data_IF_208951894781
#
_entry.id   IF_208951894781
#
_cell.length_a   1.000
_cell.length_b   1.000
_cell.length_c   1.000
_cell.angle_alpha   90.00
_cell.angle_beta   90.00
_cell.angle_gamma   90.00
#
_symmetry.space_group_name_H-M   'P 1'
#
loop_
_entity.id
_entity.type
_entity.pdbx_description
1 polymer ?
#
# COMPACT_ATOMS: atom_id res chain seq x y z
N UNK A 1 40.47 -27.59 49.81
CA UNK A 1 39.81 -29.07 50.76
C UNK A 1 38.19 -28.52 49.82
N UNK A 2 37.69 -27.28 50.07
CA UNK A 2 36.42 -27.35 49.01
C UNK A 2 36.28 -27.46 47.67
N UNK A 3 37.01 -27.59 46.71
CA UNK A 3 37.25 -28.23 45.30
C UNK A 3 36.63 -29.44 45.21
N UNK A 4 37.21 -30.51 46.38
CA UNK A 4 36.75 -31.61 46.10
C UNK A 4 35.34 -32.17 46.40
N UNK A 5 34.84 -31.47 47.51
CA UNK A 5 33.71 -31.20 48.38
C UNK A 5 32.70 -30.95 47.10
N UNK A 6 33.04 -29.44 46.14
CA UNK A 6 31.97 -28.99 45.30
C UNK A 6 32.26 -29.85 43.76
N UNK A 7 33.47 -30.88 43.45
CA UNK A 7 33.13 -32.25 42.47
C UNK A 7 32.54 -33.51 42.94
N UNK A 8 32.37 -33.88 44.47
CA UNK A 8 31.88 -34.40 44.89
C UNK A 8 30.47 -34.54 44.83
N UNK A 9 29.37 -33.28 45.50
CA UNK A 9 28.78 -32.86 45.60
C UNK A 9 27.88 -32.42 44.21
N UNK A 10 28.45 -32.08 43.05
CA UNK A 10 27.96 -31.84 41.91
C UNK A 10 28.20 -33.49 40.94
N UNK A 11 29.33 -34.12 41.43
CA UNK A 11 29.00 -35.56 40.63
C UNK A 11 28.01 -36.13 41.10
N UNK A 12 27.46 -36.42 42.61
CA UNK A 12 26.22 -36.62 42.88
C UNK A 12 25.27 -36.30 42.38
N UNK A 13 25.42 -34.49 42.59
CA UNK A 13 23.73 -34.57 42.11
C UNK A 13 23.69 -34.55 40.09
N UNK A 14 24.66 -34.62 39.68
CA UNK A 14 24.75 -35.15 38.31
C UNK A 14 24.28 -36.85 38.06
N UNK A 15 24.58 -37.66 38.63
CA UNK A 15 24.36 -38.95 39.21
C UNK A 15 22.79 -39.39 39.30
N UNK A 16 22.43 -38.09 39.71
CA UNK A 16 21.53 -38.02 40.76
C UNK A 16 20.22 -37.58 39.57
N UNK A 17 20.33 -36.64 38.82
CA UNK A 17 20.16 -35.82 37.82
C UNK A 17 20.35 -36.67 36.69
N UNK A 18 20.95 -37.38 36.30
CA UNK A 18 21.26 -38.55 35.12
C UNK A 18 20.22 -39.47 35.16
N UNK A 19 20.15 -40.15 36.37
CA UNK A 19 19.16 -40.86 36.92
C UNK A 19 17.64 -40.71 36.90
N UNK A 20 17.37 -38.95 37.46
CA UNK A 20 16.28 -38.43 36.93
C UNK A 20 15.59 -38.39 35.76
N UNK A 21 16.57 -37.76 34.83
CA UNK A 21 16.36 -37.73 33.17
C UNK A 21 16.41 -39.06 32.52
N UNK A 22 16.79 -40.06 32.71
CA UNK A 22 17.18 -41.61 32.25
C UNK A 22 15.31 -42.02 32.67
N UNK A 23 15.00 -41.77 34.44
CA UNK A 23 13.37 -42.11 34.42
C UNK A 23 12.58 -41.45 33.64
N UNK A 24 12.84 -39.89 33.93
CA UNK A 24 11.47 -39.43 32.84
C UNK A 24 11.55 -39.80 31.71
N UNK A 25 13.55 -40.37 30.92
CA UNK A 25 12.81 -40.43 29.43
C UNK A 25 12.64 -41.83 28.96
N UNK A 26 12.54 -42.86 30.21
CA UNK A 26 12.83 -44.19 29.85
C UNK A 26 11.17 -44.95 29.29
N UNK A 27 10.10 -44.17 29.60
CA UNK A 27 8.73 -44.79 28.92
C UNK A 27 8.07 -43.64 29.18
N UNK A 28 7.50 -43.29 27.98
CA UNK A 28 6.30 -42.45 27.82
C UNK A 28 6.14 -42.71 26.29
N UNK A 29 4.65 -42.44 26.06
CA UNK A 29 4.20 -42.56 24.64
C UNK A 29 4.73 -41.37 24.23
N UNK A 30 4.88 -40.79 22.60
CA UNK A 30 5.33 -40.11 22.21
C UNK A 30 4.19 -38.84 22.34
N UNK A 31 4.75 -37.70 23.22
CA UNK A 31 3.85 -36.68 23.71
C UNK A 31 3.20 -36.08 22.70
N UNK A 32 1.91 -36.29 22.91
CA UNK A 32 1.14 -35.68 21.58
C UNK A 32 1.49 -33.89 21.44
N UNK A 33 2.18 -33.87 20.43
CA UNK A 33 3.38 -32.37 19.76
C UNK A 33 1.89 -31.29 19.28
N UNK A 34 0.64 -31.97 18.98
CA UNK A 34 0.08 -31.37 17.86
C UNK A 34 -0.54 -29.79 18.79
N UNK A 35 -1.12 -30.07 19.99
CA UNK A 35 -1.25 -28.71 20.36
C UNK A 35 -0.40 -27.68 20.97
N UNK A 36 1.05 -28.06 20.80
CA UNK A 36 2.06 -26.88 21.56
C UNK A 36 2.69 -26.53 20.07
N UNK A 37 2.65 -27.19 18.74
CA UNK A 37 3.12 -26.89 17.51
C UNK A 37 2.10 -26.30 16.49
N UNK A 38 0.99 -26.14 16.94
CA UNK A 38 0.09 -25.52 15.96
C UNK A 38 0.44 -23.89 15.49
N UNK A 39 -0.48 -23.52 14.28
CA UNK A 39 0.09 -22.54 13.56
C UNK A 39 -0.56 -21.33 14.35
N UNK A 40 -1.76 -21.60 14.79
CA UNK A 40 -2.92 -20.74 15.33
C UNK A 40 -2.96 -20.54 17.09
N UNK A 41 -1.87 -21.07 17.50
CA UNK A 41 -1.80 -20.86 18.93
C UNK A 41 -1.86 -19.42 19.20
N UNK A 42 -1.98 -19.09 20.64
CA UNK A 42 -2.32 -17.77 20.62
C UNK A 42 -0.74 -17.62 21.65
N UNK A 43 0.21 -16.67 20.62
CA UNK A 43 1.55 -16.90 21.03
C UNK A 43 0.91 -15.20 22.10
N UNK A 44 1.73 -14.72 23.11
CA UNK A 44 1.90 -13.98 23.86
C UNK A 44 2.74 -12.70 23.62
N UNK A 45 3.36 -12.11 24.80
CA UNK A 45 4.14 -11.24 24.35
C UNK A 45 5.87 -12.11 23.74
N UNK A 46 6.50 -11.05 23.34
CA UNK A 46 8.04 -11.39 23.08
C UNK A 46 8.71 -12.34 23.48
N UNK A 47 9.56 -13.06 23.12
CA UNK A 47 10.23 -13.84 24.03
C UNK A 47 11.46 -13.24 24.48
N UNK A 48 12.29 -13.65 25.58
CA UNK A 48 13.21 -13.50 26.77
C UNK A 48 14.19 -13.55 26.07
N UNK A 49 15.47 -12.01 25.96
CA UNK A 49 16.73 -12.14 26.46
C UNK A 49 17.18 -12.78 27.52
N UNK A 50 18.36 -13.17 27.84
CA UNK A 50 18.82 -13.83 29.05
C UNK A 50 20.14 -13.21 29.19
N UNK A 51 19.67 -11.51 29.66
CA UNK A 51 20.53 -10.86 30.14
C UNK A 51 21.79 -11.13 31.26
N UNK A 52 23.03 -11.03 31.84
CA UNK A 52 23.84 -11.50 32.94
C UNK A 52 22.99 -10.58 34.38
N UNK A 53 22.42 -9.30 33.92
CA UNK A 53 21.54 -8.81 34.87
C UNK A 53 20.45 -8.76 35.43
N UNK A 54 19.43 -9.46 34.23
CA UNK A 54 18.09 -9.57 34.41
C UNK A 54 17.64 -10.59 35.36
N UNK A 55 18.47 -10.91 36.33
CA UNK A 55 18.09 -11.96 36.93
C UNK A 55 16.50 -10.92 37.91
N UNK A 56 15.58 -11.88 37.90
CA UNK A 56 14.50 -11.78 38.79
C UNK A 56 14.79 -12.33 40.35
N UNK A 57 14.49 -11.41 41.08
CA UNK A 57 14.97 -11.85 42.83
C UNK A 57 14.77 -13.78 42.67
N UNK A 58 16.00 -14.66 43.33
CA UNK A 58 16.37 -15.60 42.92
C UNK A 58 15.27 -16.09 44.68
N UNK A 59 14.64 -16.56 44.58
CA UNK A 59 13.30 -17.21 45.50
C UNK A 59 12.68 -16.55 46.26
N UNK A 60 11.60 -16.54 46.71
CA UNK A 60 11.29 -15.84 48.13
C UNK A 60 10.92 -16.69 48.92
N UNK A 61 11.67 -16.86 50.19
CA UNK A 61 11.82 -17.82 51.51
C UNK A 61 11.07 -18.88 51.12
N UNK A 62 10.91 -19.81 50.29
CA UNK A 62 10.48 -21.20 50.49
C UNK A 62 10.99 -22.25 51.27
N UNK A 63 10.30 -22.58 52.63
CA UNK A 63 11.02 -23.16 53.16
C UNK A 63 10.77 -25.02 52.98
N UNK A 64 11.13 -26.01 53.81
CA UNK A 64 11.31 -27.01 52.86
C UNK A 64 10.09 -28.14 52.18
N UNK A 65 10.92 -28.22 50.61
CA UNK A 65 10.21 -28.51 49.82
C UNK A 65 9.54 -29.75 50.16
N UNK A 66 8.68 -30.15 50.02
CA UNK A 66 7.62 -30.88 50.32
C UNK A 66 7.42 -31.97 48.51
N UNK A 67 8.40 -32.68 48.00
CA UNK A 67 8.97 -33.25 46.96
C UNK A 67 7.91 -34.26 46.19
N UNK A 68 6.16 -34.15 46.81
CA UNK A 68 5.21 -34.76 46.48
C UNK A 68 4.22 -33.60 45.47
N UNK A 69 4.18 -34.64 44.14
CA UNK A 69 3.08 -34.19 43.17
C UNK A 69 3.97 -33.15 42.01
N UNK A 70 4.78 -32.29 41.98
CA UNK A 70 5.31 -31.28 41.14
C UNK A 70 5.25 -31.62 39.82
N UNK A 71 4.65 -32.68 39.21
CA UNK A 71 4.67 -33.16 37.76
C UNK A 71 3.76 -33.72 37.16
N UNK A 72 2.40 -32.95 37.43
CA UNK A 72 1.03 -32.83 36.58
C UNK A 72 1.17 -31.35 36.17
N UNK A 73 0.26 -31.13 35.19
CA UNK A 73 0.03 -29.96 34.46
C UNK A 73 0.04 -28.52 35.42
N UNK A 74 1.12 -27.32 34.75
CA UNK A 74 1.18 -25.91 35.48
C UNK A 74 0.25 -25.68 35.74
N UNK A 75 0.51 -25.74 37.53
CA UNK A 75 -0.41 -24.87 38.17
C UNK A 75 0.63 -23.16 37.88
N UNK A 76 -0.53 -22.10 37.98
CA UNK A 76 -0.16 -20.73 37.38
C UNK A 76 0.60 -20.47 38.32
N UNK A 77 0.31 -20.77 39.76
CA UNK A 77 1.09 -20.55 40.84
C UNK A 77 3.36 -20.79 40.72
N UNK A 78 2.94 -21.72 39.90
CA UNK A 78 4.31 -21.92 39.93
C UNK A 78 4.86 -21.64 38.68
N UNK A 79 4.30 -20.70 37.76
CA UNK A 79 4.97 -20.09 36.76
C UNK A 79 6.49 -19.79 36.97
N UNK A 80 6.72 -18.72 37.48
CA UNK A 80 7.84 -18.01 38.39
C UNK A 80 8.88 -19.36 38.22
N UNK A 81 8.74 -20.20 39.07
CA UNK A 81 9.31 -21.03 39.02
C UNK A 81 9.63 -21.89 38.38
N UNK A 82 9.13 -22.31 36.87
CA UNK A 82 9.45 -23.01 35.86
C UNK A 82 10.00 -22.06 35.01
N UNK A 83 10.32 -21.11 34.96
CA UNK A 83 10.49 -19.85 34.29
C UNK A 83 12.33 -19.78 34.69
N UNK A 84 12.33 -19.72 35.91
CA UNK A 84 13.37 -19.86 36.84
C UNK A 84 14.13 -21.23 36.19
N UNK A 85 13.88 -22.43 36.38
CA UNK A 85 13.99 -23.45 35.81
C UNK A 85 14.79 -23.78 34.78
N UNK A 86 14.05 -23.13 33.60
CA UNK A 86 14.33 -23.05 32.11
C UNK A 86 15.31 -21.63 31.79
N UNK A 87 15.25 -20.76 32.36
CA UNK A 87 16.69 -20.17 32.49
C UNK A 87 18.27 -20.40 32.65
N UNK A 88 17.99 -21.25 33.93
CA UNK A 88 19.36 -22.17 34.62
C UNK A 88 19.29 -23.12 33.39
N UNK A 89 18.25 -23.67 32.85
CA UNK A 89 18.67 -24.77 31.81
C UNK A 89 19.39 -24.39 30.81
N UNK A 90 18.72 -22.97 30.03
CA UNK A 90 19.65 -22.20 29.13
C UNK A 90 20.48 -21.66 29.33
N UNK A 91 21.08 -21.44 30.20
CA UNK A 91 22.15 -21.09 30.97
C UNK A 91 23.06 -21.80 30.97
N UNK A 92 22.73 -23.17 31.38
CA UNK A 92 24.12 -24.24 31.30
C UNK A 92 24.27 -24.92 29.96
N UNK A 93 23.08 -24.84 29.01
CA UNK A 93 23.44 -25.17 27.73
C UNK A 93 24.27 -24.17 26.41
N UNK A 94 24.04 -23.03 27.13
CA UNK A 94 24.81 -21.73 26.65
C UNK A 94 24.35 -21.12 25.42
N UNK A 95 22.70 -21.12 25.77
CA UNK A 95 22.10 -20.68 25.27
C UNK A 95 21.50 -19.02 25.64
N UNK A 96 21.29 -18.01 25.14
CA UNK A 96 20.64 -16.46 25.40
C UNK A 96 18.98 -16.16 25.55
N UNK A 97 18.68 -16.64 24.79
CA UNK A 97 17.26 -16.44 24.59
C UNK A 97 16.53 -17.59 24.67
N UNK A 98 15.15 -17.23 25.10
CA UNK A 98 13.74 -18.16 25.10
C UNK A 98 12.88 -17.84 24.12
N UNK A 99 12.14 -18.19 23.37
CA UNK A 99 11.41 -18.10 22.58
C UNK A 99 10.12 -17.37 22.93
N UNK A 100 9.35 -17.39 22.43
CA UNK A 100 7.98 -17.02 22.76
C UNK A 100 7.48 -18.32 22.29
N UNK A 101 7.48 -18.94 21.51
CA UNK A 101 6.85 -20.39 21.68
C UNK A 101 6.95 -21.16 22.93
N UNK A 102 8.50 -21.75 23.08
CA UNK A 102 8.85 -22.02 24.23
C UNK A 102 7.99 -21.51 25.70
N UNK A 103 7.81 -20.12 25.40
CA UNK A 103 7.32 -19.63 26.50
C UNK A 103 5.87 -20.06 26.72
N UNK A 104 4.95 -19.91 25.65
CA UNK A 104 3.52 -20.52 25.76
C UNK A 104 3.44 -22.18 26.16
N UNK A 105 4.61 -23.23 25.28
CA UNK A 105 4.88 -24.19 25.68
C UNK A 105 4.72 -24.49 27.66
N UNK A 106 5.86 -23.71 27.92
CA UNK A 106 5.98 -23.55 29.02
C UNK A 106 4.94 -23.36 30.70
N UNK A 107 3.34 -22.87 29.44
CA UNK A 107 2.11 -22.36 30.40
C UNK A 107 1.90 -23.49 30.34
N UNK A 108 2.09 -24.20 29.47
CA UNK A 108 0.91 -26.04 29.74
C UNK A 108 2.21 -26.94 30.15
N UNK A 109 3.40 -26.61 30.25
CA UNK A 109 4.34 -27.66 30.72
C UNK A 109 5.26 -27.53 31.09
N UNK A 110 5.80 -27.99 32.57
CA UNK A 110 7.02 -28.19 33.33
C UNK A 110 8.25 -28.14 32.39
N UNK A 111 8.96 -27.48 33.17
CA UNK A 111 10.21 -26.71 32.39
C UNK A 111 10.68 -27.98 31.48
N UNK A 112 11.34 -29.18 32.39
CA UNK A 112 11.50 -30.23 32.06
C UNK A 112 11.03 -30.76 30.49
N UNK A 113 9.67 -30.65 31.02
CA UNK A 113 8.75 -31.53 29.80
C UNK A 113 9.01 -30.70 28.33
N UNK A 114 8.70 -29.49 28.84
CA UNK A 114 8.78 -27.84 27.65
C UNK A 114 9.57 -28.17 27.08
N UNK A 115 11.22 -27.47 27.35
CA UNK A 115 12.21 -27.49 26.96
C UNK A 115 12.95 -28.71 26.14
N UNK A 116 12.31 -30.43 26.37
CA UNK A 116 12.54 -31.64 25.82
C UNK A 116 11.71 -31.44 25.34
N UNK A 117 10.48 -30.87 24.82
CA UNK A 117 9.40 -31.15 23.56
C UNK A 117 10.43 -29.92 22.37
N UNK A 118 10.65 -28.98 23.07
CA UNK A 118 11.26 -27.86 22.13
C UNK A 118 12.29 -28.44 21.52
N UNK A 119 13.10 -29.02 22.38
CA UNK A 119 14.46 -29.51 21.47
C UNK A 119 14.57 -30.53 20.82
N UNK A 120 13.31 -31.54 20.96
CA UNK A 120 13.20 -32.73 20.40
C UNK A 120 12.33 -32.14 18.89
N UNK A 121 11.42 -30.97 19.11
CA UNK A 121 10.99 -30.32 17.70
C UNK A 121 11.93 -30.46 16.43
N UNK A 122 13.16 -29.37 17.58
CA UNK A 122 14.13 -29.02 16.41
C UNK A 122 15.32 -30.10 16.11
N UNK A 123 15.20 -31.39 16.67
CA UNK A 123 15.98 -32.25 16.41
C UNK A 123 17.29 -32.59 16.84
N UNK A 124 17.21 -31.74 18.17
CA UNK A 124 18.25 -30.96 18.91
C UNK A 124 18.68 -32.34 20.34
N UNK A 125 19.08 -32.54 20.80
CA UNK A 125 19.38 -33.45 21.63
C UNK A 125 19.81 -32.40 23.64
N UNK A 126 19.25 -32.88 24.03
CA UNK A 126 20.10 -31.81 25.40
C UNK A 126 21.18 -32.15 26.11
N UNK A 127 21.64 -33.67 26.17
CA UNK A 127 23.03 -34.16 26.27
C UNK A 127 23.96 -33.58 25.60
N UNK A 128 23.88 -33.74 24.23
CA UNK A 128 24.42 -32.92 23.18
C UNK A 128 24.93 -31.54 23.34
N UNK A 129 23.59 -30.88 23.69
CA UNK A 129 24.16 -29.72 23.48
C UNK A 129 25.09 -29.72 24.84
N UNK A 130 25.53 -30.29 25.76
CA UNK A 130 25.88 -29.92 27.04
C UNK A 130 27.15 -30.28 26.94
N UNK A 131 27.53 -31.32 26.35
CA UNK A 131 28.92 -31.81 26.40
C UNK A 131 29.54 -31.03 24.48
N UNK A 132 29.10 -30.93 23.56
CA UNK A 132 29.35 -30.51 22.45
C UNK A 132 29.07 -28.93 22.06
N UNK A 133 30.63 -28.24 21.93
CA UNK A 133 30.55 -27.11 22.03
C UNK A 133 29.89 -26.58 20.35
N UNK A 134 30.29 -27.40 19.45
CA UNK A 134 29.50 -27.11 17.67
C UNK A 134 28.04 -27.63 17.96
N UNK A 135 27.70 -28.16 18.70
CA UNK A 135 26.17 -28.09 18.83
C UNK A 135 25.24 -27.12 19.80
N UNK A 136 26.27 -26.40 20.36
CA UNK A 136 25.74 -25.19 21.22
C UNK A 136 25.98 -24.21 19.68
N UNK A 137 26.92 -23.88 19.38
CA UNK A 137 26.83 -23.24 18.17
C UNK A 137 25.98 -23.15 17.03
N UNK A 138 25.52 -24.38 16.83
CA UNK A 138 24.10 -24.87 16.16
C UNK A 138 22.90 -24.17 16.71
N UNK A 139 22.99 -24.73 17.76
CA UNK A 139 21.72 -24.18 18.12
C UNK A 139 21.24 -22.68 18.33
N UNK A 140 22.44 -22.24 19.36
CA UNK A 140 22.87 -20.23 19.14
C UNK A 140 22.31 -20.00 17.79
N UNK A 141 22.40 -20.49 16.75
CA UNK A 141 22.41 -19.83 15.66
C UNK A 141 20.90 -20.01 15.28
N UNK A 142 20.10 -21.35 15.46
CA UNK A 142 18.59 -21.02 15.71
C UNK A 142 18.36 -20.57 16.41
N UNK A 143 18.36 -19.92 17.65
CA UNK A 143 18.02 -18.79 18.20
C UNK A 143 18.39 -17.26 17.80
N UNK A 144 19.29 -17.07 17.10
CA UNK A 144 19.46 -15.98 16.52
C UNK A 144 18.27 -15.97 15.11
N UNK A 145 17.48 -16.68 14.48
CA UNK A 145 17.02 -16.37 13.68
C UNK A 145 15.68 -16.44 14.06
N UNK A 146 15.24 -17.25 15.54
CA UNK A 146 13.99 -17.42 16.08
C UNK A 146 13.65 -16.34 16.95
N UNK A 147 14.88 -15.58 17.59
CA UNK A 147 14.45 -14.54 17.46
C UNK A 147 13.98 -12.98 16.97
N UNK A 148 14.75 -13.27 15.68
CA UNK A 148 14.37 -12.20 14.41
C UNK A 148 12.87 -12.38 14.30
N UNK A 149 12.40 -13.80 14.30
CA UNK A 149 11.05 -14.73 13.76
C UNK A 149 10.32 -13.79 14.60
N UNK A 150 10.40 -14.01 15.81
CA UNK A 150 9.45 -13.43 16.87
C UNK A 150 9.43 -12.32 16.81
N UNK A 151 10.44 -11.22 16.62
CA UNK A 151 10.45 -9.30 16.58
C UNK A 151 9.00 -9.59 15.29
N UNK A 152 9.52 -10.14 13.99
CA UNK A 152 9.00 -9.62 12.82
C UNK A 152 7.63 -10.48 12.71
N UNK A 153 7.20 -11.36 13.35
CA UNK A 153 5.95 -12.25 13.37
C UNK A 153 4.94 -11.48 14.57
N UNK A 154 5.33 -10.64 15.66
CA UNK A 154 4.84 -10.32 16.56
C UNK A 154 4.09 -8.50 15.77
N UNK A 155 5.05 -8.32 15.26
CA UNK A 155 4.82 -6.46 14.38
C UNK A 155 3.41 -6.89 13.31
N UNK A 156 3.45 -8.00 12.47
CA UNK A 156 2.75 -8.18 11.48
C UNK A 156 1.34 -9.60 11.73
N UNK A 157 1.77 -9.89 13.11
CA UNK A 157 0.64 -10.86 13.68
C UNK A 157 0.24 -12.07 12.89
N UNK A 158 1.68 -12.50 12.71
CA UNK A 158 1.53 -13.83 11.21
C UNK A 158 2.62 -15.05 12.60
N UNK A 159 2.06 -16.54 11.98
CA UNK A 159 2.83 -17.38 12.60
C UNK A 159 3.83 -17.83 12.48
N UNK A 160 4.81 -18.40 13.48
CA UNK A 160 6.57 -18.15 13.36
C UNK A 160 6.40 -19.83 12.97
N UNK A 161 5.64 -20.73 12.96
CA UNK A 161 5.96 -21.95 12.52
C UNK A 161 6.39 -22.62 11.43
N UNK A 162 6.41 -22.04 10.22
CA UNK A 162 7.20 -22.09 8.90
C UNK A 162 8.55 -22.29 9.12
N UNK A 163 9.02 -21.54 10.19
CA UNK A 163 10.60 -21.53 10.35
C UNK A 163 10.62 -22.84 11.41
N UNK A 164 10.09 -22.80 12.08
CA UNK A 164 10.33 -24.49 12.97
C UNK A 164 10.44 -25.43 12.35
N UNK A 165 9.17 -25.50 11.38
CA UNK A 165 9.00 -26.60 10.71
C UNK A 165 10.59 -26.35 9.93
N UNK A 166 10.99 -25.55 9.05
CA UNK A 166 12.14 -24.83 8.19
C UNK A 166 13.37 -25.75 8.85
N UNK A 167 13.68 -25.08 10.18
CA UNK A 167 14.98 -25.86 11.29
C UNK A 167 14.40 -27.24 11.74
N UNK A 168 13.52 -27.68 11.42
CA UNK A 168 12.93 -29.31 11.53
C UNK A 168 13.93 -30.48 11.14
N UNK A 169 14.09 -29.60 9.68
CA UNK A 169 14.91 -30.22 8.74
C UNK A 169 16.25 -30.77 8.75
N UNK A 170 16.87 -29.77 9.61
CA UNK A 170 18.41 -29.47 10.15
C UNK A 170 18.90 -28.49 9.37
N UNK A 171 18.68 -27.89 8.06
CA UNK A 171 19.35 -27.32 7.02
C UNK A 171 19.16 -25.35 7.50
N UNK A 172 19.92 -25.41 7.99
CA UNK A 172 19.87 -23.32 8.45
C UNK A 172 19.65 -23.01 7.21
N UNK A 173 20.53 -23.17 5.76
CA UNK A 173 20.41 -22.40 4.42
C UNK A 173 18.37 -22.35 4.43
N UNK A 174 17.87 -23.30 4.51
CA UNK A 174 16.09 -23.30 4.21
C UNK A 174 15.54 -22.31 5.34
N UNK A 175 15.90 -22.64 6.55
CA UNK A 175 15.57 -21.60 7.52
C UNK A 175 15.82 -20.29 7.10
N UNK A 176 17.11 -19.92 6.41
CA UNK A 176 17.12 -18.42 6.34
C UNK A 176 16.75 -18.01 5.09
N UNK A 177 16.61 -18.69 4.17
CA UNK A 177 15.77 -18.49 2.73
C UNK A 177 14.43 -18.61 3.50
N UNK A 178 13.81 -18.90 4.21
CA UNK A 178 12.29 -18.93 4.66
C UNK A 178 12.32 -17.55 5.44
N UNK A 179 13.23 -17.77 6.39
CA UNK A 179 13.67 -16.05 7.03
C UNK A 179 13.19 -14.92 6.07
N UNK A 180 13.91 -15.14 5.19
CA UNK A 180 14.04 -13.97 3.74
C UNK A 180 12.41 -13.82 3.37
N UNK A 181 12.08 -14.73 2.74
CA UNK A 181 10.46 -14.75 2.62
C UNK A 181 9.62 -13.99 3.88
N UNK A 182 9.85 -14.17 4.96
CA UNK A 182 9.10 -13.26 5.91
C UNK A 182 9.35 -11.65 6.12
N UNK A 183 10.43 -11.18 6.30
CA UNK A 183 11.02 -9.76 6.04
C UNK A 183 10.85 -9.03 4.55
N UNK A 184 10.17 -10.07 3.34
CA UNK A 184 9.87 -10.06 2.06
C UNK A 184 8.21 -9.64 2.46
N UNK A 185 7.75 -10.63 2.86
CA UNK A 185 6.44 -10.67 3.27
C UNK A 185 5.80 -8.94 4.54
N UNK A 186 6.72 -8.82 5.84
CA UNK A 186 6.48 -8.35 6.53
C UNK A 186 7.00 -6.68 5.58
N UNK A 187 7.79 -6.77 5.02
CA UNK A 187 8.10 -5.15 3.84
C UNK A 187 6.33 -5.14 3.25
N UNK A 188 6.25 -5.92 2.32
CA UNK A 188 5.12 -5.72 1.78
C UNK A 188 3.77 -5.38 2.34
N UNK A 189 3.67 -5.81 3.57
CA UNK A 189 2.59 -5.61 4.77
C UNK A 189 2.45 -4.97 5.44
N UNK A 190 3.72 -3.65 5.75
CA UNK A 190 4.18 -2.41 6.07
C UNK A 190 4.05 -1.55 5.16
N UNK A 191 4.12 -1.50 4.07
CA UNK A 191 3.60 -0.48 2.47
C UNK A 191 2.30 -0.50 2.62
N UNK A 192 1.40 -1.80 2.71
CA UNK A 192 -0.06 -1.54 2.49
C UNK A 192 -0.64 -1.38 4.25
N UNK A 193 -0.22 -1.51 5.39
CA UNK A 193 -1.06 -1.48 6.30
C UNK A 193 -0.77 0.47 6.31
N UNK A 194 0.64 0.68 6.44
CA UNK A 194 0.68 2.12 6.42
C UNK A 194 0.48 3.45 6.05
N UNK A 195 0.27 2.95 4.49
CA UNK A 195 -0.63 3.62 3.28
C UNK A 195 -1.52 4.17 3.82
N UNK A 196 -2.28 5.70 3.91
CA UNK A 196 -3.09 6.53 4.67
C UNK A 196 -3.47 7.40 3.44
N UNK A 197 -2.79 7.51 2.32
CA UNK A 197 -2.81 8.82 1.43
C UNK A 197 -4.44 8.50 0.81
N UNK A 198 -4.36 7.09 0.47
CA UNK A 198 -5.71 6.82 -0.01
C UNK A 198 -6.96 7.16 0.03
N UNK A 199 -7.56 7.81 0.05
CA UNK A 199 -8.89 7.80 0.01
C UNK A 199 -10.18 6.95 -0.25
N UNK A 200 -10.08 6.23 -1.27
CA UNK A 200 -10.72 5.53 -1.74
C UNK A 200 -11.62 4.25 -1.01
N UNK A 201 -12.19 4.16 -0.73
CA UNK A 201 -13.15 2.91 0.16
C UNK A 201 -13.04 1.27 -0.47
N UNK A 202 -12.87 1.76 -2.06
CA UNK A 202 -12.14 0.10 -2.55
C UNK A 202 -11.16 -0.28 -1.99
N UNK A 203 -10.17 0.53 -1.72
CA UNK A 203 -8.89 0.44 -1.23
C UNK A 203 -8.67 -1.23 -0.32
N UNK A 204 -9.37 -0.36 0.61
CA UNK A 204 -9.40 -1.16 2.37
C UNK A 204 -9.76 -2.18 1.82
N UNK A 205 -11.31 -2.42 1.38
CA UNK A 205 -11.87 -3.58 1.21
C UNK A 205 -11.87 -4.64 0.53
N UNK A 206 -11.08 -4.24 -1.14
CA UNK A 206 -10.87 -4.74 -2.03
C UNK A 206 -9.59 -5.41 -1.84
N UNK A 207 -9.16 -4.66 -1.62
CA UNK A 207 -7.35 -4.83 -1.22
C UNK A 207 -6.63 -5.10 -0.43
N UNK A 208 -6.61 -3.92 0.45
CA UNK A 208 -6.04 -4.81 1.71
C UNK A 208 -6.10 -5.31 2.47
N UNK A 209 -7.79 -5.60 2.90
CA UNK A 209 -8.17 -6.55 3.41
C UNK A 209 -7.88 -8.17 2.93
N UNK A 210 -8.10 -8.53 1.49
CA UNK A 210 -7.79 -9.87 1.12
C UNK A 210 -6.49 -10.20 0.89
N UNK A 211 -5.25 -8.51 0.84
CA UNK A 211 -3.81 -8.85 0.76
C UNK A 211 -3.78 -9.72 2.07
N UNK A 212 -3.43 -8.93 3.27
CA UNK A 212 -3.59 -9.45 4.69
C UNK A 212 -3.98 -10.53 4.93
N UNK A 213 -4.98 -11.26 4.43
CA UNK A 213 -5.52 -12.83 4.32
C UNK A 213 -4.74 -13.25 3.87
N UNK A 214 -3.75 -12.86 2.85
CA UNK A 214 -2.63 -13.85 1.87
C UNK A 214 -1.80 -13.82 2.52
N UNK A 215 -1.29 -12.31 3.14
CA UNK A 215 0.07 -12.32 3.78
C UNK A 215 0.36 -13.17 5.05
N UNK A 216 -1.39 -13.22 5.98
CA UNK A 216 -1.49 -14.20 6.81
C UNK A 216 -1.10 -15.77 6.66
N UNK A 217 -0.88 -16.15 5.55
CA UNK A 217 -0.13 -17.40 4.90
C UNK A 217 1.29 -17.14 3.81
N UNK A 218 2.04 -16.44 4.17
CA UNK A 218 2.91 -15.89 4.21
C UNK A 218 4.30 -17.04 3.31
N UNK A 219 4.32 -18.27 4.12
CA UNK A 219 4.71 -19.37 3.66
C UNK A 219 4.44 -20.23 2.24
N UNK A 220 3.45 -19.61 1.83
CA UNK A 220 2.58 -19.99 0.92
C UNK A 220 2.80 -18.83 -0.62
N UNK A 221 3.34 -18.03 -0.01
CA UNK A 221 3.47 -16.96 -1.73
C UNK A 221 5.14 -17.12 -1.81
N UNK A 222 5.09 -17.28 -3.35
CA UNK A 222 6.04 -17.08 -4.59
C UNK A 222 6.35 -15.97 -4.12
N UNK A 223 7.34 -15.42 -4.78
CA UNK A 223 8.25 -14.03 -5.11
C UNK A 223 7.61 -13.21 -6.09
N UNK A 224 6.60 -14.20 -7.15
CA UNK A 224 5.68 -13.20 -8.23
C UNK A 224 4.17 -13.00 -7.35
N UNK A 225 3.93 -13.75 -5.99
CA UNK A 225 2.85 -12.95 -5.60
C UNK A 225 2.85 -11.38 -4.86
N UNK A 226 4.09 -11.69 -3.87
CA UNK A 226 4.21 -10.66 -3.50
C UNK A 226 4.51 -9.76 -4.58
N UNK A 227 5.37 -9.49 -5.51
CA UNK A 227 5.43 -8.38 -6.50
C UNK A 227 3.77 -7.67 -6.83
N UNK A 228 3.33 -8.90 -7.03
CA UNK A 228 1.92 -8.57 -8.08
C UNK A 228 1.01 -7.31 -6.58
N UNK A 229 1.18 -8.03 -5.55
CA UNK A 229 0.84 -7.13 -4.23
C UNK A 229 1.52 -5.45 -4.03
N UNK A 230 2.58 -5.85 -4.47
CA UNK A 230 3.45 -4.39 -4.41
C UNK A 230 2.92 -2.95 -6.38
N UNK A 231 2.86 -4.54 -7.16
CA UNK A 231 2.34 -3.54 -8.04
C UNK A 231 0.87 -3.14 -8.23
N UNK A 232 -0.26 -3.53 -7.14
CA UNK A 232 -1.60 -3.72 -6.94
C UNK A 232 -1.41 -2.18 -6.59
N UNK A 233 -0.84 -2.11 -5.27
CA UNK A 233 -0.55 -0.90 -4.04
C UNK A 233 -0.12 0.17 -5.12
N UNK A 234 1.14 0.02 -6.18
CA UNK A 234 1.14 1.49 -6.93
C UNK A 234 0.16 1.77 -7.67
N UNK A 235 -0.81 0.65 -8.63
CA UNK A 235 -1.98 1.40 -8.94
C UNK A 235 -3.00 2.13 -8.01
N UNK A 236 -3.63 1.95 -6.92
CA UNK A 236 -4.05 2.51 -6.23
C UNK A 236 -3.38 4.30 -6.02
N UNK A 237 -1.71 4.25 -5.46
CA UNK A 237 -1.15 4.87 -5.14
C UNK A 237 -1.26 6.08 -6.37
N UNK A 238 -0.75 5.69 -8.10
CA UNK A 238 -1.24 6.42 -8.80
C UNK A 238 -2.68 6.97 -9.23
N UNK A 239 -3.76 6.05 -8.92
CA UNK A 239 -4.90 6.26 -9.13
C UNK A 239 -5.44 7.91 -7.88
N UNK A 240 -4.13 7.65 -6.86
CA UNK A 240 -4.88 8.90 -5.99
C UNK A 240 -4.17 10.05 -6.16
N UNK A 241 -2.69 10.14 -6.81
CA UNK A 241 -1.89 10.75 -7.07
C UNK A 241 -2.38 11.80 -8.23
N UNK A 242 -3.52 10.89 -9.68
CA UNK A 242 -4.05 11.21 -10.37
C UNK A 242 -5.63 12.40 -9.93
N UNK A 243 -6.04 12.04 -9.03
CA UNK A 243 -7.17 12.50 -8.30
C UNK A 243 -6.82 13.50 -7.53
N UNK A 244 -5.63 13.87 -7.08
CA UNK A 244 -4.86 14.70 -6.22
C UNK A 244 -4.71 15.88 -7.51
N UNK A 245 -4.19 15.72 -8.35
CA UNK A 245 -3.89 16.89 -9.99
C UNK A 245 -4.94 17.24 -10.06
N UNK A 246 -6.04 16.36 -10.49
CA UNK A 246 -7.03 16.59 -10.96
C UNK A 246 -7.75 18.17 -10.23
N UNK A 247 -7.94 17.49 -8.50
CA UNK A 247 -8.57 17.97 -7.57
C UNK A 247 -7.74 19.48 -7.43
N UNK A 248 -6.80 19.50 -7.58
CA UNK A 248 -6.10 20.91 -7.29
C UNK A 248 -6.17 22.05 -8.75
N UNK A 249 -5.94 21.06 -10.18
CA UNK A 249 -6.37 21.82 -10.94
C UNK A 249 -7.44 22.54 -11.13
N UNK A 250 -8.30 21.61 -10.60
CA UNK A 250 -10.41 22.10 -10.43
C UNK A 250 -10.31 23.25 -9.53
N UNK A 251 -9.45 23.05 -8.42
CA UNK A 251 -9.64 24.72 -7.38
C UNK A 251 -8.94 25.55 -8.22
N UNK A 252 -7.68 25.42 -8.52
CA UNK A 252 -6.91 26.25 -9.26
C UNK A 252 -7.85 27.35 -10.61
N UNK A 253 -8.33 26.11 -11.36
CA UNK A 253 -9.43 27.33 -12.40
C UNK A 253 -10.74 28.08 -11.39
N UNK A 254 -11.70 27.38 -10.95
CA UNK A 254 -12.50 27.70 -10.17
C UNK A 254 -12.05 29.17 -9.28
N UNK A 255 -11.11 29.20 -9.00
CA UNK A 255 -10.74 30.37 -8.37
C UNK A 255 -10.24 31.42 -9.40
N UNK A 256 -9.61 31.45 -10.35
CA UNK A 256 -9.65 32.19 -11.39
C UNK A 256 -10.78 32.62 -12.05
N UNK A 257 -11.61 31.71 -12.33
CA UNK A 257 -12.93 32.35 -12.91
C UNK A 257 -13.95 32.89 -11.48
N UNK A 258 -13.87 32.43 -10.62
CA UNK A 258 -14.58 33.52 -9.36
C UNK A 258 -13.54 34.98 -9.26
N UNK A 259 -12.56 35.33 -9.60
CA UNK A 259 -11.38 36.39 -9.66
C UNK A 259 -12.33 37.06 -10.73
N UNK A 260 -12.63 36.62 -11.96
CA UNK A 260 -12.97 37.46 -13.09
C UNK A 260 -14.43 38.15 -12.36
N UNK A 261 -15.15 37.09 -12.17
CA UNK A 261 -16.62 37.38 -11.76
C UNK A 261 -17.16 37.70 -13.33
N UNK A 262 -17.72 36.29 -14.04
CA UNK A 262 -18.59 36.47 -15.26
C UNK A 262 -19.35 37.48 -15.74
N UNK A 263 -19.43 38.44 -15.85
CA UNK A 263 -20.72 39.77 -16.42
C UNK A 263 -21.96 39.00 -16.69
N UNK A 264 -22.10 37.86 -18.07
CA UNK A 264 -22.82 37.56 -18.48
C UNK A 264 -23.39 36.05 -17.47
N UNK A 265 -25.08 36.60 -17.21
CA UNK A 265 -25.73 35.11 -16.86
C UNK A 265 -25.94 33.92 -17.26
N UNK A 266 -25.40 33.24 -17.84
CA UNK A 266 -25.13 32.33 -19.04
C UNK A 266 -24.21 31.68 -18.09
N UNK A 267 -22.89 32.28 -18.51
CA UNK A 267 -21.64 31.77 -18.14
C UNK A 267 -21.69 31.64 -16.64
N UNK A 268 -22.43 32.48 -15.91
CA UNK A 268 -22.30 32.43 -14.29
C UNK A 268 -23.22 30.76 -13.92
N UNK A 269 -24.08 31.04 -14.81
CA UNK A 269 -24.84 29.45 -14.19
C UNK A 269 -24.28 28.27 -14.93
N UNK A 270 -23.91 27.95 -15.94
CA UNK A 270 -23.18 27.20 -16.44
C UNK A 270 -22.06 26.96 -15.33
N UNK A 271 -21.15 27.69 -15.20
CA UNK A 271 -19.89 27.90 -13.79
C UNK A 271 -20.21 26.86 -13.06
N UNK A 272 -21.57 27.68 -12.56
CA UNK A 272 -22.10 26.89 -10.96
C UNK A 272 -22.76 25.81 -11.28
N UNK A 273 -23.35 25.33 -12.30
CA UNK A 273 -23.84 24.14 -12.46
C UNK A 273 -22.39 22.79 -12.73
N UNK A 274 -21.18 23.52 -13.51
CA UNK A 274 -20.27 22.42 -13.14
C UNK A 274 -19.91 21.80 -11.72
N UNK A 275 -19.16 23.54 -11.19
CA UNK A 275 -18.64 23.09 -9.87
C UNK A 275 -19.42 22.38 -9.15
N UNK A 276 -21.29 22.25 -8.80
CA UNK A 276 -22.00 21.62 -8.71
C UNK A 276 -21.71 20.28 -8.58
N UNK A 277 -21.44 19.92 -10.36
CA UNK A 277 -21.17 18.56 -10.15
C UNK A 277 -20.03 17.83 -9.71
N UNK A 278 -18.36 19.18 -10.11
CA UNK A 278 -17.30 18.74 -9.42
C UNK A 278 -18.01 18.19 -7.94
N UNK A 279 -18.50 19.09 -7.17
CA UNK A 279 -18.72 18.84 -5.49
C UNK A 279 -19.46 17.68 -5.34
N UNK A 280 -20.27 16.87 -6.08
CA UNK A 280 -20.80 15.90 -6.05
C UNK A 280 -20.06 14.61 -6.51
N UNK A 281 -19.21 14.51 -7.73
CA UNK A 281 -18.36 13.22 -7.95
C UNK A 281 -17.36 13.65 -6.77
N UNK A 282 -16.79 14.36 -6.41
CA UNK A 282 -16.14 14.37 -5.08
C UNK A 282 -16.48 13.46 -4.02
N UNK A 283 -17.76 13.82 -3.62
CA UNK A 283 -18.49 13.20 -2.74
C UNK A 283 -18.95 11.67 -2.97
N UNK A 284 -19.29 11.54 -4.22
CA UNK A 284 -19.76 10.25 -4.87
C UNK A 284 -18.62 9.38 -4.60
N UNK A 285 -17.11 9.97 -5.05
CA UNK A 285 -16.04 9.13 -4.77
C UNK A 285 -15.54 8.93 -3.07
N UNK A 286 -15.75 9.94 -2.36
CA UNK A 286 -15.40 9.73 -1.06
C UNK A 286 -16.83 8.47 -0.53
N UNK A 287 -17.61 8.54 -0.99
CA UNK A 287 -18.92 7.95 -0.09
C UNK A 287 -18.49 6.22 -0.72
N UNK A 288 -17.54 6.42 -1.75
CA UNK A 288 -17.43 4.57 -2.55
C UNK A 288 -18.44 4.32 -3.55
N UNK A 289 -19.71 5.50 -3.75
CA UNK A 289 -20.60 5.32 -5.10
C UNK A 289 -20.44 5.18 -5.73
N UNK A 290 -19.41 5.77 -6.24
CA UNK A 290 -18.77 5.89 -8.14
C UNK A 290 -16.79 5.11 -7.77
N UNK A 291 -17.04 4.37 -8.86
CA UNK A 291 -15.41 3.95 -9.01
C UNK A 291 -14.92 5.26 -9.03
N UNK A 292 -13.50 4.70 -8.37
CA UNK A 292 -12.80 6.05 -8.48
C UNK A 292 -12.21 6.46 -9.97
N UNK A 293 -11.66 5.40 -11.23
CA UNK A 293 -10.82 5.53 -12.13
C UNK A 293 -12.21 6.85 -12.83
N UNK A 294 -13.74 6.26 -13.21
CA UNK A 294 -14.71 6.33 -13.61
C UNK A 294 -15.14 8.01 -13.19
N UNK A 295 -14.86 8.31 -11.98
CA UNK A 295 -14.88 9.76 -11.45
C UNK A 295 -13.72 10.42 -11.54
N UNK A 296 -12.49 10.14 -11.19
CA UNK A 296 -11.36 11.20 -11.94
C UNK A 296 -11.49 11.59 -13.58
N UNK A 297 -12.04 10.27 -14.32
CA UNK A 297 -12.41 11.03 -15.44
C UNK A 297 -13.51 11.75 -15.82
N UNK A 298 -14.52 11.51 -15.18
CA UNK A 298 -15.73 12.63 -15.05
C UNK A 298 -15.13 14.20 -14.74
N UNK A 299 -14.20 14.00 -13.38
CA UNK A 299 -13.56 15.44 -13.20
C UNK A 299 -12.61 15.95 -13.68
N UNK A 300 -12.12 14.82 -15.28
CA UNK A 300 -11.27 15.69 -15.99
C UNK A 300 -12.36 16.71 -17.02
N UNK A 301 -13.30 15.79 -17.62
CA UNK A 301 -14.75 16.72 -18.01
C UNK A 301 -14.75 17.49 -17.88
N UNK A 302 -14.71 17.72 -16.23
CA UNK A 302 -15.39 18.96 -15.74
C UNK A 302 -14.73 20.04 -15.97
N UNK A 303 -13.05 19.70 -15.52
CA UNK A 303 -11.90 20.48 -16.13
C UNK A 303 -12.16 21.09 -17.55
N UNK A 304 -11.78 20.21 -18.45
CA UNK A 304 -11.91 20.98 -19.95
C UNK A 304 -13.24 22.23 -20.26
N UNK A 305 -14.42 21.44 -19.39
CA UNK A 305 -15.72 22.32 -19.52
C UNK A 305 -15.24 23.98 -18.62
N UNK A 306 -14.58 23.56 -17.59
CA UNK A 306 -14.63 24.84 -17.33
C UNK A 306 -13.31 25.72 -17.47
N UNK A 307 -12.45 25.38 -18.11
CA UNK A 307 -10.81 25.72 -19.21
C UNK A 307 -10.96 26.16 -20.45
N UNK A 308 -12.92 25.96 -20.82
CA UNK A 308 -13.11 26.68 -22.03
C UNK A 308 -13.87 27.66 -21.74
N UNK A 309 -14.60 27.65 -20.31
CA UNK A 309 -15.37 28.72 -20.36
C UNK A 309 -14.40 30.18 -19.72
N UNK A 310 -13.03 29.52 -18.71
CA UNK A 310 -12.31 30.73 -18.59
C UNK A 310 -11.80 31.26 -19.81
N UNK A 311 -11.36 30.47 -20.60
CA UNK A 311 -10.73 31.32 -22.21
C UNK A 311 -11.58 31.87 -22.81
N UNK A 312 -12.72 31.67 -22.71
CA UNK A 312 -14.17 32.14 -23.50
C UNK A 312 -13.92 34.09 -22.80
N UNK A 313 -14.26 33.60 -21.48
CA UNK A 313 -14.34 35.02 -20.56
C UNK A 313 -12.92 36.02 -20.77
N UNK A 314 -11.45 35.51 -20.72
CA UNK A 314 -10.44 35.80 -21.01
C UNK A 314 -10.05 36.53 -22.36
N UNK A 315 -10.65 35.76 -23.16
CA UNK A 315 -11.06 36.53 -24.43
C UNK A 315 -11.86 38.39 -25.05
N UNK A 316 -13.38 37.85 -23.75
CA UNK A 316 -13.95 38.73 -23.99
C UNK A 316 -13.43 40.15 -23.29
N UNK A 317 -12.92 39.80 -22.19
CA UNK A 317 -11.72 40.85 -21.31
C UNK A 317 -10.69 41.94 -21.86
N UNK A 318 -10.15 40.95 -22.81
CA UNK A 318 -9.15 41.31 -23.96
C UNK A 318 -9.67 42.58 -24.93
N UNK A 319 -11.03 41.89 -25.18
CA UNK A 319 -11.66 43.27 -26.16
C UNK A 319 -12.32 44.35 -25.46
N UNK A 320 -12.42 44.32 -24.22
CA UNK A 320 -12.87 45.54 -23.70
C UNK A 320 -11.93 46.66 -23.11
N UNK A 321 -10.88 46.07 -23.05
CA UNK A 321 -9.76 46.74 -22.45
C UNK A 321 -8.48 47.51 -23.49
N UNK A 322 -8.89 47.09 -24.82
CA UNK A 322 -8.49 47.38 -26.16
C UNK A 322 -9.40 48.62 -26.78
N UNK A 323 -10.83 49.10 -26.12
CA UNK A 323 -12.07 49.47 -27.31
C UNK A 323 -11.74 50.81 -26.35
N UNK A 324 -10.73 51.26 -25.58
CA UNK A 324 -10.73 52.90 -25.10
C UNK A 324 -9.42 53.99 -26.10
N UNK A 325 -9.18 52.88 -27.14
CA UNK A 325 -8.17 53.90 -28.03
C UNK A 325 -8.20 54.04 -29.82
N UNK A 326 -9.55 53.14 -29.96
CA UNK A 326 -10.04 53.48 -31.43
C UNK A 326 -11.30 53.69 -31.35
N UNK A 327 -11.57 54.97 -31.90
CA UNK A 327 -12.06 55.73 -32.64
C UNK A 327 -11.07 55.96 -34.17
N UNK A 328 -10.88 54.67 -35.06
CA UNK A 328 -9.95 55.67 -36.37
C UNK A 328 -10.15 54.39 -37.63
N UNK A 329 -10.72 53.28 -37.04
CA UNK A 329 -10.49 52.47 -38.29
C UNK A 329 -11.79 51.52 -39.11
N UNK A 330 -13.23 52.29 -38.95
CA UNK A 330 -14.15 51.30 -39.23
C UNK A 330 -14.19 51.39 -41.00
N UNK A 331 -12.76 51.80 -41.27
CA UNK A 331 -13.09 52.08 -43.22
C UNK A 331 -12.38 50.93 -43.47
N UNK A 332 -11.78 50.14 -42.39
CA UNK A 332 -10.74 48.94 -42.64
C UNK A 332 -11.86 47.59 -43.02
N UNK A 333 -12.68 47.90 -41.82
CA UNK A 333 -13.63 46.43 -41.90
C UNK A 333 -14.39 46.20 -42.95
N UNK A 334 -15.00 46.69 -43.39
CA UNK A 334 -16.12 47.01 -44.36
C UNK A 334 -15.10 46.05 -45.46
N UNK A 335 -14.20 46.92 -46.14
CA UNK A 335 -13.06 46.57 -47.10
C UNK A 335 -13.12 44.79 -47.13
N UNK A 336 -12.35 44.38 -45.80
CA UNK A 336 -12.51 43.18 -45.68
C UNK A 336 -13.13 42.32 -45.26
N UNK A 337 -14.47 42.42 -45.37
CA UNK A 337 -15.72 41.97 -44.88
C UNK A 337 -16.33 41.61 -46.72
N UNK A 338 -16.37 42.38 -47.48
CA UNK A 338 -16.43 42.43 -49.03
C UNK A 338 -15.56 41.17 -49.28
N UNK A 339 -14.29 41.61 -49.36
CA UNK A 339 -13.31 40.52 -49.89
C UNK A 339 -13.55 39.09 -49.42
N UNK A 340 -13.60 38.89 -47.93
CA UNK A 340 -13.78 37.29 -47.59
C UNK A 340 -15.14 36.96 -48.32
N UNK A 341 -16.22 37.70 -48.54
CA UNK A 341 -17.43 37.12 -49.00
C UNK A 341 -16.88 37.44 -50.67
N UNK A 342 -16.57 37.57 -51.35
CA UNK A 342 -15.60 37.16 -52.34
C UNK A 342 -15.61 36.17 -52.59
N UNK A 343 -13.97 35.94 -51.28
CA UNK A 343 -13.55 34.28 -51.28
C UNK A 343 -14.31 33.45 -51.36
N UNK A 344 -15.42 33.46 -50.65
CA UNK A 344 -16.64 32.20 -50.65
C UNK A 344 -17.76 32.15 -51.30
N UNK A 345 -17.59 32.95 -52.49
CA UNK A 345 -18.59 32.84 -53.72
C UNK A 345 -19.79 34.04 -53.39
N UNK A 346 -19.80 35.02 -52.42
CA UNK A 346 -21.34 35.10 -51.62
C UNK A 346 -21.37 37.02 -52.39
N UNK A 347 -20.83 37.41 -53.17
CA UNK A 347 -20.60 38.69 -53.49
C UNK A 347 -22.04 38.39 -54.82
N UNK A 348 -22.64 39.54 -54.10
CA UNK A 348 -23.94 39.85 -54.64
C UNK A 348 -25.11 39.06 -54.20
N UNK A 349 -24.79 38.16 -52.97
CA UNK A 349 -26.22 37.46 -52.44
C UNK A 349 -26.51 38.53 -51.20
N UNK A 350 -28.04 38.71 -50.91
CA UNK A 350 -27.92 39.89 -50.23
C UNK A 350 -27.84 39.48 -48.94
N UNK A 351 -28.97 39.27 -48.05
CA UNK A 351 -28.98 39.24 -46.31
C UNK A 351 -28.02 37.42 -46.48
N UNK A 352 -26.88 37.84 -45.83
CA UNK A 352 -26.13 36.34 -45.30
C UNK A 352 -26.31 35.97 -44.14
N UNK A 353 -27.09 34.40 -43.96
CA UNK A 353 -26.74 34.32 -42.91
C UNK A 353 -25.92 33.12 -42.50
N UNK A 354 -25.75 32.63 -41.24
CA UNK A 354 -25.08 31.38 -40.92
C UNK A 354 -25.25 30.33 -41.94
N UNK A 355 -26.34 30.22 -42.07
CA UNK A 355 -26.84 28.85 -42.43
C UNK A 355 -26.12 28.95 -44.09
N UNK A 356 -26.03 30.44 -44.51
CA UNK A 356 -25.51 30.63 -46.10
C UNK A 356 -24.12 30.45 -46.29
N UNK A 357 -23.54 31.16 -45.06
CA UNK A 357 -22.30 31.10 -45.16
C UNK A 357 -21.38 29.64 -44.87
N UNK A 358 -22.12 28.82 -44.11
CA UNK A 358 -21.86 26.95 -43.58
C UNK A 358 -21.97 26.41 -44.56
N UNK A 359 -23.20 26.88 -45.52
CA UNK A 359 -23.19 26.42 -46.77
C UNK A 359 -22.00 26.02 -47.81
N UNK A 360 -22.11 27.50 -48.36
CA UNK A 360 -20.90 27.68 -49.21
C UNK A 360 -19.72 27.45 -49.31
N UNK A 361 -19.11 27.45 -48.04
CA UNK A 361 -18.16 27.27 -47.08
C UNK A 361 -17.93 25.91 -47.27
N UNK A 362 -18.54 24.97 -47.31
CA UNK A 362 -19.14 23.37 -47.22
C UNK A 362 -18.59 23.23 -48.77
N UNK A 363 -19.36 23.40 -49.91
CA UNK A 363 -19.34 23.43 -51.42
C UNK A 363 -17.85 23.75 -51.40
N UNK A 364 -17.11 24.41 -51.04
CA UNK A 364 -15.47 25.11 -51.60
C UNK A 364 -14.74 24.32 -51.28
N UNK A 365 -14.66 24.26 -49.90
CA UNK A 365 -13.93 23.03 -48.70
C UNK A 365 -13.86 21.44 -49.88
N UNK A 366 -15.02 21.51 -50.36
CA UNK A 366 -14.97 20.06 -50.56
C UNK A 366 -14.56 19.95 -52.55
N UNK A 367 -14.60 21.24 -52.49
CA UNK A 367 -13.80 21.65 -53.96
C UNK A 367 -12.59 21.44 -54.25
N UNK A 368 -11.99 22.04 -53.54
CA UNK A 368 -10.71 22.48 -52.90
C UNK A 368 -9.71 21.63 -51.86
N UNK A 369 -10.40 20.40 -51.53
CA UNK A 369 -9.86 20.00 -50.57
C UNK A 369 -8.83 19.41 -50.86
N UNK A 370 -7.13 18.93 -50.47
CA UNK A 370 -5.84 18.87 -50.90
C UNK A 370 -6.47 17.13 -51.45
N UNK A 371 -6.88 16.22 -50.52
CA UNK A 371 -7.16 15.15 -51.01
C UNK A 371 -7.80 14.77 -52.40
N UNK A 372 -8.70 15.73 -52.31
CA UNK A 372 -9.83 15.50 -53.63
C UNK A 372 -9.18 16.44 -54.95
N UNK A 373 -8.01 17.58 -54.69
CA UNK A 373 -7.91 17.96 -55.42
C UNK A 373 -6.64 18.16 -56.01
N UNK A 374 -5.48 17.48 -56.86
CA UNK A 374 -4.18 17.27 -57.18
C UNK A 374 -3.38 18.61 -57.59
N UNK A 375 -3.98 19.83 -57.54
CA UNK A 375 -3.93 21.08 -57.70
C UNK A 375 -3.05 21.53 -56.61
N UNK A 376 -1.57 21.97 -57.05
CA UNK A 376 -0.66 22.81 -56.66
C UNK A 376 -0.96 23.87 -55.19
N UNK A 377 -2.45 24.70 -55.64
CA UNK A 377 -2.69 25.71 -54.83
C UNK A 377 -4.00 25.18 -54.00
N UNK A 378 -4.23 24.12 -54.07
CA UNK A 378 -5.73 23.23 -53.08
C UNK A 378 -5.61 23.95 -51.70
N UNK A 379 -4.16 24.13 -51.64
CA UNK A 379 -3.80 23.97 -49.62
C UNK A 379 -3.96 25.44 -49.44
N UNK A 380 -3.54 26.14 -50.46
CA UNK A 380 -3.46 27.99 -50.18
C UNK A 380 -5.31 28.48 -50.22
N UNK A 381 -5.93 27.81 -51.53
CA UNK A 381 -7.47 28.24 -51.48
C UNK A 381 -7.90 27.51 -50.17
N UNK A 382 -7.88 26.80 -49.62
CA UNK A 382 -8.44 25.80 -48.78
C UNK A 382 -8.64 26.63 -47.29
N UNK A 383 -7.11 27.37 -47.62
CA UNK A 383 -6.55 27.96 -45.90
C UNK A 383 -7.34 29.25 -46.10
N UNK A 384 -6.93 30.01 -47.90
CA UNK A 384 -8.12 31.16 -47.54
C UNK A 384 -9.96 31.09 -47.71
N UNK A 385 -10.29 29.91 -48.01
CA UNK A 385 -12.04 29.62 -47.76
C UNK A 385 -12.05 29.63 -46.15
N UNK A 386 -11.06 29.08 -45.14
CA UNK A 386 -11.11 28.97 -43.62
C UNK A 386 -11.05 29.81 -43.05
N UNK A 387 -10.11 30.77 -43.45
CA UNK A 387 -9.94 32.05 -42.49
C UNK A 387 -10.69 33.04 -43.12
N UNK A 388 -11.26 33.52 -44.41
CA UNK A 388 -12.58 33.63 -44.68
C UNK A 388 -13.96 33.46 -44.19
N UNK A 389 -13.86 32.15 -43.62
CA UNK A 389 -15.41 31.91 -43.23
C UNK A 389 -15.29 31.97 -41.38
N UNK A 390 -14.34 32.04 -41.23
CA UNK A 390 -13.92 32.29 -39.48
C UNK A 390 -13.91 33.69 -39.39
N UNK A 391 -13.91 34.49 -39.79
CA UNK A 391 -13.87 36.02 -39.95
C UNK A 391 -15.06 36.69 -40.27
N UNK A 392 -16.06 36.13 -40.88
CA UNK A 392 -17.35 36.26 -41.32
C UNK A 392 -18.34 35.48 -40.24
N UNK A 393 -18.05 34.60 -40.03
CA UNK A 393 -18.86 34.02 -38.45
C UNK A 393 -18.84 34.64 -37.68
N UNK A 394 -17.21 35.11 -37.25
CA UNK A 394 -16.91 36.40 -35.77
C UNK A 394 -17.87 37.58 -36.70
N UNK A 395 -17.77 37.80 -37.50
CA UNK A 395 -18.64 38.85 -37.64
C UNK A 395 -20.09 38.69 -37.39
N UNK A 396 -20.67 37.72 -37.86
CA UNK A 396 -22.07 37.66 -37.23
C UNK A 396 -21.95 37.50 -35.96
N UNK A 397 -21.23 36.91 -35.24
CA UNK A 397 -21.27 36.07 -33.97
C UNK A 397 -21.51 37.44 -32.81
N UNK A 398 -20.93 39.05 -33.24
CA UNK A 398 -20.76 40.02 -32.42
C UNK A 398 -22.04 40.80 -32.79
N UNK A 399 -22.95 40.70 -34.39
CA UNK A 399 -24.43 41.17 -34.70
C UNK A 399 -23.84 42.48 -35.86
N UNK A 400 -22.81 41.80 -36.73
CA UNK A 400 -22.36 42.44 -38.07
C UNK A 400 -23.56 41.88 -38.94
N UNK A 401 -24.22 42.42 -39.53
CA UNK A 401 -25.32 42.73 -40.61
C UNK A 401 -24.33 42.31 -41.61
N UNK A 402 -24.38 41.09 -42.67
CA UNK A 402 -23.26 40.56 -44.01
C UNK A 402 -24.51 40.79 -44.91
N UNK A 403 -23.99 41.66 -45.83
CA UNK A 403 -24.38 41.70 -47.11
C UNK A 403 -23.58 41.76 -48.42
N UNK A 404 -24.08 40.59 -49.41
CA UNK A 404 -23.18 40.37 -50.38
C UNK A 404 -23.30 41.06 -51.66
#
# INVERSE_FOLDING_TARGET
MMIRFLTKWFSKLWRWFSRLLRKVFRKRRKPDLGPLFERDLPMGDEGWKLDKDSAPPLFPDAGPFALASLFRDPHPNTMPIQLGVAKKLFELMGAWYITRRLRVILTKRDAFQGISIFLSHLRLDFQDLLRSPKARERFNRYLDILMEVDEVCLEINVSDLPIYDALKSGNIENAEATLDLLHTARRVHAAIVNEKAIIFPGFRDQFVSPAIKKIAYWERLDESTLTELEEILHLWQSLQEQYDEITEALRAIIEQINGIDPKERRIRRAFHQIVKRVDGIRKEIEEGSKDAADGIEELQSCYDELAAIHEHIKDGTAHEESAHEREDDETSLDGKIRDCLKTLGLSGSGRVTLQILKTATRKLRRRYHPDRNPAPDATEKTQAINDAYKFLNDCLSRGVELHG
#
